data_IF_700303818624
#
_entry.id   IF_700303818624
#
_cell.length_a   1.000
_cell.length_b   1.000
_cell.length_c   1.000
_cell.angle_alpha   90.00
_cell.angle_beta   90.00
_cell.angle_gamma   90.00
#
_symmetry.space_group_name_H-M   'P 1'
#
loop_
_entity.id
_entity.type
_entity.pdbx_description
1 polymer ?
#
# COMPACT_ATOMS: atom_id res chain seq x y z
N UNK A 1 39.48 63.11 12.35
CA UNK A 1 39.91 61.59 12.07
C UNK A 1 38.16 61.19 12.16
N UNK A 2 37.35 60.86 10.98
CA UNK A 2 36.31 60.49 10.77
C UNK A 2 36.39 59.03 10.18
N UNK A 3 36.03 57.92 11.57
CA UNK A 3 35.76 56.74 11.51
C UNK A 3 34.21 56.44 10.76
N UNK A 4 34.50 56.20 9.46
CA UNK A 4 33.45 55.47 8.41
C UNK A 4 32.83 54.16 9.24
N UNK A 5 32.00 53.92 10.02
CA UNK A 5 31.17 52.83 10.34
C UNK A 5 30.69 52.22 9.02
N UNK A 6 31.21 50.73 8.58
CA UNK A 6 30.28 50.27 7.72
C UNK A 6 28.96 49.62 8.01
N UNK A 7 27.95 49.79 7.85
CA UNK A 7 26.91 48.34 7.93
C UNK A 7 27.30 47.54 7.46
N UNK A 8 27.06 45.84 8.63
CA UNK A 8 27.04 44.82 8.05
C UNK A 8 25.86 44.51 7.88
N UNK A 9 25.18 43.90 6.66
CA UNK A 9 23.92 43.53 6.14
C UNK A 9 24.29 42.30 6.54
N UNK A 10 23.38 41.58 7.61
CA UNK A 10 23.25 40.48 7.33
C UNK A 10 22.52 39.86 6.76
N UNK A 11 22.63 39.19 5.80
CA UNK A 11 21.64 38.22 5.03
C UNK A 11 20.91 36.96 5.51
N UNK A 12 19.99 36.74 6.15
CA UNK A 12 19.48 35.92 6.67
C UNK A 12 18.77 34.76 5.56
N UNK A 13 19.56 33.91 5.16
CA UNK A 13 18.85 32.97 4.24
C UNK A 13 17.80 31.77 4.88
N UNK A 14 16.22 32.55 4.35
CA UNK A 14 15.36 31.78 4.73
C UNK A 14 15.67 30.08 4.41
N UNK A 15 15.97 29.30 4.81
CA UNK A 15 15.95 28.14 4.11
C UNK A 15 14.76 27.38 3.99
N UNK A 16 13.98 27.09 2.93
CA UNK A 16 12.45 26.98 2.63
C UNK A 16 12.65 25.20 2.73
N UNK A 17 12.21 24.59 4.06
CA UNK A 17 11.82 23.48 4.36
C UNK A 17 10.93 23.12 3.64
N UNK A 18 11.07 22.51 2.46
CA UNK A 18 10.25 21.49 2.03
C UNK A 18 10.03 20.11 2.27
N UNK A 19 8.66 20.14 2.59
CA UNK A 19 8.10 19.03 3.48
C UNK A 19 8.10 18.26 2.15
N UNK A 20 8.54 16.88 2.33
CA UNK A 20 8.24 16.26 0.97
C UNK A 20 6.96 15.07 0.97
N UNK A 21 5.48 15.16 0.28
CA UNK A 21 4.69 14.56 0.46
C UNK A 21 4.99 13.06 1.03
N UNK A 22 4.25 12.67 2.56
CA UNK A 22 4.42 11.70 2.90
C UNK A 22 3.29 10.69 1.45
N UNK A 23 4.13 9.58 1.30
CA UNK A 23 3.53 8.58 0.82
C UNK A 23 1.99 8.48 1.59
N UNK A 24 0.57 8.37 0.94
CA UNK A 24 -0.37 7.58 1.49
C UNK A 24 -1.03 6.36 0.64
N UNK A 25 -0.93 5.57 1.95
CA UNK A 25 -1.71 4.66 2.16
C UNK A 25 -3.07 4.86 1.29
N UNK A 26 -3.50 4.11 0.39
CA UNK A 26 -4.83 4.26 -0.45
C UNK A 26 -5.26 2.93 0.82
N UNK A 27 -6.03 3.11 1.24
CA UNK A 27 -6.71 2.19 2.12
C UNK A 27 -8.44 1.57 1.42
N UNK A 28 -8.60 0.61 1.37
CA UNK A 28 -9.75 -0.24 0.20
C UNK A 28 -10.43 -1.11 0.98
N UNK A 29 -11.97 -0.91 1.73
CA UNK A 29 -12.28 -1.82 2.07
C UNK A 29 -13.27 -2.65 1.16
N UNK A 30 -13.00 -3.94 1.56
CA UNK A 30 -13.64 -5.47 0.69
C UNK A 30 -15.35 -5.06 0.93
N UNK A 31 -16.24 -4.98 -0.20
CA UNK A 31 -17.40 -5.19 -0.19
C UNK A 31 -17.70 -6.63 -1.29
N UNK A 32 -18.23 -7.37 -0.44
CA UNK A 32 -18.45 -8.31 -1.03
C UNK A 32 -19.94 -8.11 -2.06
N UNK A 33 -20.23 -9.08 -3.28
CA UNK A 33 -21.35 -9.20 -3.95
C UNK A 33 -21.44 -10.40 -3.39
N UNK A 34 -23.28 -10.78 -3.64
CA UNK A 34 -23.78 -11.86 -2.94
C UNK A 34 -23.33 -13.15 -3.49
N UNK A 35 -22.54 -12.87 -4.11
CA UNK A 35 -21.47 -14.46 -4.54
C UNK A 35 -20.49 -14.71 -3.76
N UNK A 36 -19.77 -13.97 -3.06
CA UNK A 36 -18.55 -13.83 -2.33
C UNK A 36 -17.32 -13.07 -3.40
N UNK A 37 -17.77 -12.24 -4.17
CA UNK A 37 -17.10 -11.76 -5.36
C UNK A 37 -16.53 -10.45 -5.11
N UNK A 38 -15.59 -10.26 -4.90
CA UNK A 38 -14.78 -8.64 -4.63
C UNK A 38 -13.92 -8.77 -6.61
N UNK A 39 -14.23 -7.18 -7.20
CA UNK A 39 -12.96 -6.89 -8.01
C UNK A 39 -12.96 -5.34 -8.31
N UNK A 40 -12.33 -5.09 -7.79
CA UNK A 40 -11.45 -3.96 -8.20
C UNK A 40 -10.26 -3.77 -9.48
N UNK A 41 -9.95 -2.56 -9.33
CA UNK A 41 -8.60 -1.62 -10.24
C UNK A 41 -8.51 -0.35 -9.92
N UNK A 42 -7.25 -0.23 -9.73
CA UNK A 42 -6.58 0.78 -9.08
C UNK A 42 -5.14 1.22 -9.44
N UNK A 43 -4.65 2.21 -9.42
CA UNK A 43 -3.69 2.94 -9.98
C UNK A 43 -2.52 3.05 -8.81
N UNK A 44 -1.61 2.77 -8.75
CA UNK A 44 -0.79 2.55 -7.99
C UNK A 44 0.63 3.84 -7.99
N UNK A 45 0.60 4.97 -7.94
CA UNK A 45 1.64 5.65 -8.20
C UNK A 45 2.63 5.25 -7.71
N UNK A 46 4.46 5.80 -8.04
CA UNK A 46 5.39 5.63 -7.86
C UNK A 46 5.75 6.03 -6.29
N UNK A 47 6.79 5.21 -5.83
CA UNK A 47 6.82 5.12 -4.32
C UNK A 47 5.38 4.82 -3.18
N UNK A 48 4.09 4.78 -4.13
CA UNK A 48 2.70 5.08 -3.24
C UNK A 48 2.71 2.97 -2.72
N UNK A 49 1.95 2.95 -2.06
CA UNK A 49 1.11 1.34 -1.87
C UNK A 49 -0.31 1.71 -1.57
N UNK A 50 -0.87 0.56 -2.21
CA UNK A 50 -2.64 0.48 -1.96
C UNK A 50 -2.98 -0.78 -1.03
N UNK A 51 -3.59 -0.96 -0.08
CA UNK A 51 -4.47 -1.89 0.59
C UNK A 51 -5.82 -2.03 0.48
N UNK A 52 -6.33 -3.61 0.27
CA UNK A 52 -7.51 -3.75 0.06
C UNK A 52 -7.41 -4.73 1.62
N UNK A 53 -8.53 -4.26 2.25
CA UNK A 53 -8.74 -5.20 3.74
C UNK A 53 -9.98 -5.59 4.00
N UNK A 54 -9.94 -6.71 4.30
CA UNK A 54 -11.83 -7.26 5.22
C UNK A 54 -11.25 -7.70 6.49
N UNK A 55 -12.27 -8.30 7.93
CA UNK A 55 -12.06 -8.65 8.30
C UNK A 55 -12.95 -9.96 8.49
N UNK A 56 -12.06 -10.90 8.34
CA UNK A 56 -11.87 -12.30 8.19
C UNK A 56 -11.92 -13.26 9.40
N UNK A 57 -12.95 -14.54 9.09
CA UNK A 57 -13.30 -15.00 10.59
C UNK A 57 -12.62 -16.40 10.29
N UNK A 58 -12.03 -17.04 11.46
CA UNK A 58 -11.85 -18.32 11.22
C UNK A 58 -12.62 -19.51 10.32
N UNK A 59 -11.84 -20.16 9.66
CA UNK A 59 -12.58 -21.26 8.60
C UNK A 59 -12.91 -20.49 7.17
N UNK A 60 -12.81 -18.93 7.25
CA UNK A 60 -13.27 -18.48 5.70
C UNK A 60 -12.05 -18.77 5.00
N UNK A 61 -12.07 -18.99 3.49
CA UNK A 61 -11.02 -19.31 2.28
C UNK A 61 -11.42 -18.36 1.44
N UNK A 62 -10.28 -17.34 1.07
CA UNK A 62 -10.37 -15.94 0.11
C UNK A 62 -9.47 -16.62 -1.18
N UNK A 63 -9.72 -16.97 -2.24
CA UNK A 63 -8.99 -16.97 -3.20
C UNK A 63 -8.90 -15.70 -3.71
N UNK A 64 -7.59 -15.54 -4.25
CA UNK A 64 -7.14 -14.05 -4.49
C UNK A 64 -6.48 -14.01 -5.94
N UNK A 65 -6.42 -13.09 -6.98
CA UNK A 65 -6.03 -12.89 -8.05
C UNK A 65 -5.89 -11.25 -8.67
N UNK A 66 -4.13 -11.38 -8.85
CA UNK A 66 -4.17 -10.08 -9.48
C UNK A 66 -3.42 -10.12 -10.30
N UNK A 67 -3.21 -8.35 -11.35
CA UNK A 67 -2.74 -8.47 -12.41
C UNK A 67 -2.44 -6.90 -12.41
N UNK A 68 -1.03 -6.61 -12.48
CA UNK A 68 -0.56 -5.38 -12.73
C UNK A 68 0.27 -4.89 -14.07
N UNK A 69 0.11 -3.72 -14.48
CA UNK A 69 0.54 -3.43 -15.40
C UNK A 69 2.35 -3.38 -15.88
N UNK A 70 2.90 -3.35 -14.38
CA UNK A 70 4.19 -3.95 -14.47
C UNK A 70 4.31 -4.22 -12.86
N UNK A 71 5.95 -4.94 -12.70
CA UNK A 71 5.97 -5.52 -11.08
C UNK A 71 5.86 -4.39 -9.88
N UNK A 72 5.15 -4.82 -9.35
CA UNK A 72 5.30 -5.09 -7.90
C UNK A 72 5.53 -5.87 -6.56
N UNK A 73 5.90 -4.98 -5.60
CA UNK A 73 5.99 -5.75 -3.99
C UNK A 73 4.48 -5.90 -3.22
N UNK A 74 4.34 -7.47 -3.20
CA UNK A 74 2.79 -7.62 -2.94
C UNK A 74 2.72 -8.69 -1.44
N UNK A 75 2.13 -8.27 -0.90
CA UNK A 75 1.59 -9.21 0.11
C UNK A 75 0.65 -9.21 0.73
N UNK A 76 0.06 -10.04 1.30
CA UNK A 76 -0.94 -10.43 2.23
C UNK A 76 -0.45 -10.33 4.02
N UNK A 77 -1.31 -9.46 4.99
CA UNK A 77 -0.70 -9.35 6.42
C UNK A 77 -1.83 -8.96 6.55
N UNK A 78 -1.55 -9.44 8.28
CA UNK A 78 -2.24 -8.68 9.45
C UNK A 78 -1.15 -8.27 10.74
N UNK A 79 -1.81 -7.75 11.66
CA UNK A 79 -1.68 -7.35 12.50
C UNK A 79 -1.82 -7.92 13.62
N UNK A 80 -1.09 -8.39 14.40
CA UNK A 80 -1.21 -9.00 16.51
C UNK A 80 -0.55 -8.81 16.80
N UNK A 81 -1.02 -8.22 18.05
CA UNK A 81 -0.86 -7.06 18.99
C UNK A 81 0.55 -6.46 18.47
N UNK A 82 2.27 -6.68 18.41
CA UNK A 82 3.33 -6.11 18.01
C UNK A 82 3.59 -6.28 16.81
N UNK A 83 3.40 -7.49 16.97
CA UNK A 83 3.65 -8.51 15.54
C UNK A 83 2.95 -7.95 13.98
N UNK A 84 3.49 -7.74 13.27
CA UNK A 84 2.94 -7.82 11.70
C UNK A 84 3.17 -9.66 10.78
N UNK A 85 2.46 -10.19 10.40
CA UNK A 85 2.35 -11.53 10.08
C UNK A 85 2.41 -11.56 8.53
N UNK A 86 2.58 -11.88 7.57
CA UNK A 86 2.72 -12.04 6.07
C UNK A 86 1.89 -13.39 5.82
N UNK A 87 0.78 -13.85 5.67
CA UNK A 87 0.19 -14.95 4.73
C UNK A 87 0.72 -15.70 3.40
N UNK A 88 1.34 -14.33 2.98
CA UNK A 88 1.94 -14.36 1.42
C UNK A 88 2.99 -12.94 1.36
N UNK A 89 4.02 -13.44 0.87
CA UNK A 89 4.70 -12.22 0.43
C UNK A 89 5.40 -12.29 -1.05
N UNK A 90 5.61 -11.59 -1.74
CA UNK A 90 5.79 -11.95 -3.14
C UNK A 90 6.78 -10.56 -3.69
N UNK A 91 7.87 -10.51 -3.85
CA UNK A 91 8.47 -9.16 -4.32
C UNK A 91 8.95 -8.79 -5.69
N UNK A 92 8.73 -7.98 -6.92
CA UNK A 92 8.58 -7.93 -7.88
C UNK A 92 7.96 -8.52 -8.88
N UNK A 93 6.39 -9.00 -8.61
CA UNK A 93 5.40 -9.78 -9.27
C UNK A 93 4.43 -9.11 -9.87
N UNK A 94 4.26 -9.30 -11.27
CA UNK A 94 3.48 -8.38 -12.17
C UNK A 94 1.92 -9.37 -11.83
N UNK A 95 2.11 -10.83 -11.68
CA UNK A 95 0.68 -11.24 -11.77
C UNK A 95 1.10 -12.33 -10.34
N UNK A 96 -0.09 -12.66 -9.64
CA UNK A 96 -0.09 -13.87 -8.67
C UNK A 96 -1.68 -14.48 -8.36
N UNK A 97 -1.67 -15.40 -8.07
CA UNK A 97 -2.41 -15.84 -7.05
C UNK A 97 -2.70 -16.74 -6.63
N UNK A 98 -3.94 -17.17 -5.46
CA UNK A 98 -3.70 -18.22 -4.42
C UNK A 98 -4.87 -18.27 -3.63
N UNK A 99 -4.46 -18.83 -2.19
CA UNK A 99 -5.48 -19.24 -1.68
C UNK A 99 -5.40 -18.83 0.11
N UNK A 100 -6.01 -17.35 0.42
CA UNK A 100 -6.10 -17.61 1.82
C UNK A 100 -6.56 -18.15 2.46
N UNK A 101 -6.54 -19.20 3.70
CA UNK A 101 -6.91 -20.04 5.02
C UNK A 101 -7.09 -19.21 5.98
N UNK A 102 -7.91 -18.62 6.33
CA UNK A 102 -8.26 -17.87 7.69
C UNK A 102 -8.12 -18.75 9.02
N UNK A 103 -7.17 -18.98 9.86
CA UNK A 103 -7.01 -20.01 10.87
C UNK A 103 -7.92 -18.86 12.63
N UNK A 104 -7.48 -17.45 12.38
CA UNK A 104 -7.62 -16.26 13.11
C UNK A 104 -8.44 -15.27 12.65
N UNK A 105 -9.69 -14.62 13.40
CA UNK A 105 -9.85 -13.44 13.56
C UNK A 105 -8.92 -12.31 12.92
N UNK A 106 -8.65 -11.14 11.94
CA UNK A 106 -7.79 -10.86 12.03
C UNK A 106 -8.46 -9.82 10.95
N UNK A 107 -7.79 -8.51 10.55
CA UNK A 107 -8.13 -7.72 9.69
C UNK A 107 -7.21 -8.14 8.51
N UNK A 108 -7.31 -8.99 7.49
CA UNK A 108 -6.30 -9.13 6.20
C UNK A 108 -6.18 -7.83 5.88
N UNK A 109 -5.10 -7.47 5.03
CA UNK A 109 -5.02 -6.60 4.00
C UNK A 109 -4.21 -7.30 3.00
N UNK A 110 -4.47 -7.49 1.67
CA UNK A 110 -3.56 -7.51 0.26
C UNK A 110 -2.62 -6.28 -0.32
N UNK A 111 -1.58 -6.32 -0.31
CA UNK A 111 -1.00 -4.61 -0.12
C UNK A 111 -0.10 -4.77 -1.27
N UNK A 112 -0.14 -3.77 -1.90
CA UNK A 112 0.93 -3.40 -3.13
C UNK A 112 1.90 -2.22 -3.35
N UNK A 113 3.03 -2.55 -3.27
CA UNK A 113 3.95 -1.05 -3.15
C UNK A 113 4.55 -1.10 -4.72
N UNK A 114 4.81 0.05 -5.38
CA UNK A 114 4.96 0.16 -6.32
C UNK A 114 6.41 0.90 -6.06
N UNK A 115 7.50 0.05 -5.96
CA UNK A 115 8.61 0.54 -6.41
C UNK A 115 9.38 1.37 -7.55
N UNK A 116 8.52 1.00 -8.84
CA UNK A 116 8.99 1.85 -9.89
C UNK A 116 8.67 3.30 -10.34
N UNK A 117 9.06 3.56 -11.44
CA UNK A 117 9.40 4.85 -11.85
C UNK A 117 8.44 5.55 -12.37
N UNK A 118 7.30 4.92 -12.91
CA UNK A 118 5.64 4.83 -13.70
C UNK A 118 4.42 4.45 -12.59
N UNK A 119 3.29 5.10 -13.03
CA UNK A 119 2.20 4.44 -12.63
C UNK A 119 1.76 2.84 -12.95
N UNK A 120 1.34 1.80 -11.84
CA UNK A 120 1.13 0.79 -11.89
C UNK A 120 -0.54 0.82 -12.03
N UNK A 121 -1.00 0.28 -13.41
CA UNK A 121 -2.38 -0.21 -12.91
C UNK A 121 -2.75 -1.18 -12.83
N UNK A 122 -3.61 -1.89 -11.82
CA UNK A 122 -3.60 -3.11 -11.01
C UNK A 122 -4.87 -3.47 -10.93
N UNK A 123 -5.27 -4.73 -11.45
CA UNK A 123 -6.84 -5.22 -11.15
C UNK A 123 -6.68 -6.50 -9.98
N UNK A 124 -7.39 -6.43 -9.08
CA UNK A 124 -7.71 -7.54 -8.55
C UNK A 124 -9.25 -8.11 -8.26
N UNK A 125 -9.00 -9.63 -7.88
CA UNK A 125 -10.51 -10.25 -7.92
C UNK A 125 -10.01 -10.98 -6.43
N UNK A 126 -10.99 -10.75 -5.66
CA UNK A 126 -11.22 -11.86 -4.31
C UNK A 126 -12.46 -12.22 -4.58
N UNK A 127 -12.54 -13.68 -4.16
CA UNK A 127 -13.74 -14.99 -4.21
C UNK A 127 -13.31 -15.22 -2.98
N UNK A 128 -14.32 -15.03 -2.11
CA UNK A 128 -14.77 -15.85 -0.56
C UNK A 128 -15.52 -16.80 -0.81
N UNK A 129 -14.84 -18.17 -0.50
CA UNK A 129 -16.09 -19.33 -0.55
C UNK A 129 -16.84 -19.35 0.72
N UNK A 130 -18.41 -20.20 0.16
CA UNK A 130 -19.77 -19.95 1.11
C UNK A 130 -19.21 -20.76 2.21
#
# INVERSE_FOLDING_TARGET
MNSKRRPFYFLATVALIVAAPRAKAELIQVTWDSNGRYEHQLTVAPAKFAEVCDRLKPGAQVQWTFEGSAPMNFNIHYHEDKAVRFPAKEDGSTSSKGTLNVTSEQVYCWTWSNKGQADVRLKLELLKQP
#
